data_IF_773451694823
#
_entry.id   IF_773451694823
#
_cell.length_a   1.000
_cell.length_b   1.000
_cell.length_c   1.000
_cell.angle_alpha   90.00
_cell.angle_beta   90.00
_cell.angle_gamma   90.00
#
_symmetry.space_group_name_H-M   'P 1'
#
loop_
_entity.id
_entity.type
_entity.pdbx_description
1 polymer ?
#
# COMPACT_ATOMS: atom_id res chain seq x y z
N UNK A 1 13.80 28.49 26.93
CA UNK A 1 12.66 28.28 25.83
C UNK A 1 12.55 29.76 25.15
N UNK A 2 12.79 28.85 23.64
CA UNK A 2 13.05 30.07 22.44
C UNK A 2 11.90 30.46 21.82
N UNK A 3 11.27 31.61 22.30
CA UNK A 3 10.22 31.41 21.12
C UNK A 3 10.83 32.30 19.61
N UNK A 4 10.24 31.27 18.83
CA UNK A 4 10.72 31.71 17.29
C UNK A 4 9.88 33.05 17.28
N UNK A 5 10.72 33.89 16.97
CA UNK A 5 10.07 34.98 16.25
C UNK A 5 9.51 35.11 14.93
N UNK A 6 8.31 35.43 14.74
CA UNK A 6 7.58 35.84 13.79
C UNK A 6 6.73 34.25 12.91
N UNK A 7 6.00 34.70 12.24
CA UNK A 7 5.14 33.58 11.31
C UNK A 7 5.67 33.42 10.12
N UNK A 8 6.22 32.15 9.95
CA UNK A 8 6.78 31.68 8.76
C UNK A 8 5.78 31.36 7.43
N UNK A 9 5.81 32.40 6.77
CA UNK A 9 4.97 32.22 5.54
C UNK A 9 5.63 31.30 4.41
N UNK A 10 5.48 30.40 3.87
CA UNK A 10 5.80 29.82 2.82
C UNK A 10 5.16 30.64 1.13
N UNK A 11 6.02 30.38 -0.04
CA UNK A 11 5.57 30.86 -0.87
C UNK A 11 4.06 29.76 -2.03
N UNK A 12 3.53 28.95 -0.74
CA UNK A 12 1.94 28.82 -1.08
C UNK A 12 0.71 29.35 -0.53
N UNK A 13 -0.07 30.12 -1.24
CA UNK A 13 -0.65 30.78 -0.95
C UNK A 13 -1.93 30.62 -0.24
N UNK A 14 -2.04 31.39 1.06
CA UNK A 14 -2.97 30.93 2.36
C UNK A 14 -2.44 29.41 2.97
N UNK A 15 -1.11 29.24 2.84
CA UNK A 15 -0.61 28.24 4.16
C UNK A 15 0.02 28.82 5.24
N UNK A 16 0.05 29.11 6.26
CA UNK A 16 0.76 29.30 7.49
C UNK A 16 1.17 28.19 8.14
N UNK A 17 2.82 28.11 7.73
CA UNK A 17 3.45 26.98 8.72
C UNK A 17 3.49 27.16 9.70
N UNK A 18 3.35 27.99 10.92
CA UNK A 18 3.15 28.06 12.05
C UNK A 18 1.53 27.04 12.69
N UNK A 19 0.88 26.85 11.55
CA UNK A 19 -0.39 26.26 12.11
C UNK A 19 -0.12 24.46 11.17
N UNK A 20 0.92 24.26 10.72
CA UNK A 20 1.32 22.89 9.80
C UNK A 20 2.75 22.34 11.06
N UNK A 21 1.63 21.34 11.11
CA UNK A 21 2.66 20.24 12.76
C UNK A 21 2.56 19.16 11.81
N UNK A 22 4.23 18.66 11.83
CA UNK A 22 4.53 17.38 11.01
C UNK A 22 4.11 16.19 12.36
N UNK A 23 3.39 15.29 11.93
CA UNK A 23 2.80 14.28 12.30
C UNK A 23 3.68 12.70 12.10
N UNK A 24 3.85 13.12 10.93
CA UNK A 24 4.66 11.52 10.90
C UNK A 24 5.88 12.49 9.28
N UNK A 25 6.95 11.61 9.50
CA UNK A 25 8.41 12.09 9.13
C UNK A 25 8.17 9.86 8.78
N UNK A 26 7.98 9.64 7.54
CA UNK A 26 8.36 8.23 7.10
C UNK A 26 9.49 8.74 6.17
N UNK A 27 10.70 7.38 6.89
CA UNK A 27 12.01 7.48 5.42
C UNK A 27 12.02 6.05 5.53
N UNK A 28 11.73 5.79 4.13
CA UNK A 28 11.75 4.51 3.53
C UNK A 28 13.39 4.48 3.01
N UNK A 29 14.07 3.40 3.45
CA UNK A 29 15.47 2.97 2.30
C UNK A 29 15.06 2.52 0.77
N UNK A 30 16.04 2.61 0.03
CA UNK A 30 15.52 2.28 -1.17
C UNK A 30 15.26 0.78 -1.28
N UNK A 31 15.48 -0.40 -0.77
CA UNK A 31 15.02 -1.55 -0.55
C UNK A 31 13.62 -1.55 0.37
N UNK A 32 13.44 -0.75 0.85
CA UNK A 32 11.88 -0.54 1.49
C UNK A 32 11.02 0.05 0.66
N UNK A 33 11.59 0.70 -0.63
CA UNK A 33 10.88 1.66 -1.35
C UNK A 33 11.25 1.17 -2.86
N UNK A 34 11.05 -0.64 -2.82
CA UNK A 34 11.05 -1.73 -3.82
C UNK A 34 9.82 -0.94 -4.98
N UNK A 35 9.86 -1.98 -6.01
CA UNK A 35 8.85 -1.21 -6.94
C UNK A 35 8.24 -2.35 -6.43
N UNK A 36 7.00 -2.30 -7.70
CA UNK A 36 6.13 -3.00 -7.63
C UNK A 36 6.28 -4.43 -7.85
N UNK A 37 5.52 -5.77 -7.36
CA UNK A 37 5.97 -6.96 -7.91
C UNK A 37 4.64 -7.78 -8.04
N UNK A 38 4.40 -7.86 -8.94
CA UNK A 38 3.15 -8.87 -9.09
C UNK A 38 2.95 -9.91 -9.02
N UNK A 39 3.91 -10.81 -8.66
CA UNK A 39 4.61 -12.54 -8.90
C UNK A 39 5.02 -12.45 -7.26
N UNK A 40 5.19 -11.56 -6.66
CA UNK A 40 5.95 -11.51 -5.65
C UNK A 40 5.43 -12.41 -4.07
N UNK A 41 4.47 -12.45 -4.44
CA UNK A 41 3.78 -13.42 -2.91
C UNK A 41 3.27 -14.43 -3.46
N UNK A 42 3.31 -14.92 -4.71
CA UNK A 42 2.89 -16.05 -5.58
C UNK A 42 2.71 -15.93 -7.00
N UNK A 43 3.48 -17.01 -7.81
CA UNK A 43 3.51 -16.98 -9.22
C UNK A 43 2.66 -18.33 -9.78
N UNK A 44 2.17 -17.93 -10.84
CA UNK A 44 1.16 -18.91 -11.31
C UNK A 44 0.24 -20.54 -10.73
N UNK A 45 -0.38 -19.23 -9.28
CA UNK A 45 -0.95 -20.03 -8.63
C UNK A 45 -2.34 -20.34 -9.04
N UNK A 46 -2.58 -21.78 -9.12
CA UNK A 46 -3.71 -22.60 -9.70
C UNK A 46 -4.95 -22.15 -8.80
N UNK A 47 -6.00 -21.89 -9.61
CA UNK A 47 -7.38 -22.62 -8.99
C UNK A 47 -7.89 -23.55 -8.78
N UNK A 48 -8.76 -24.48 -8.52
CA UNK A 48 -8.98 -25.29 -8.15
C UNK A 48 -10.91 -25.43 -8.58
N UNK A 49 -11.39 -26.77 -9.16
CA UNK A 49 -12.71 -26.72 -9.96
C UNK A 49 -13.65 -27.18 -8.61
N UNK A 50 -12.98 -27.53 -7.85
CA UNK A 50 -14.04 -28.20 -6.73
C UNK A 50 -14.54 -27.26 -5.95
N UNK A 51 -13.49 -26.77 -5.14
CA UNK A 51 -13.43 -25.86 -4.09
C UNK A 51 -12.41 -24.74 -3.98
N UNK A 52 -12.29 -23.95 -3.04
CA UNK A 52 -11.52 -22.75 -2.58
C UNK A 52 -10.27 -23.17 -2.49
N UNK A 53 -9.19 -22.26 -3.07
CA UNK A 53 -7.74 -23.14 -3.02
C UNK A 53 -7.20 -22.14 -1.61
N UNK A 54 -6.12 -22.54 -0.84
CA UNK A 54 -5.61 -22.14 0.03
C UNK A 54 -3.77 -22.13 -0.31
N UNK A 55 -3.26 -21.07 -0.02
CA UNK A 55 -2.06 -21.07 -0.51
C UNK A 55 -1.86 -20.34 1.08
N UNK A 56 -0.59 -21.20 1.96
CA UNK A 56 0.26 -20.35 2.92
C UNK A 56 1.36 -20.16 3.11
N UNK A 57 1.73 -20.52 2.08
CA UNK A 57 3.95 -20.16 1.68
C UNK A 57 4.08 -19.32 0.65
N UNK A 58 4.04 -18.10 0.85
CA UNK A 58 4.44 -16.73 0.00
C UNK A 58 6.00 -17.33 -0.54
N UNK A 59 6.26 -16.58 -1.46
CA UNK A 59 7.33 -16.53 -2.20
C UNK A 59 8.26 -15.89 -1.48
N UNK A 60 8.08 -14.72 -1.33
CA UNK A 60 8.58 -13.61 -0.47
C UNK A 60 7.30 -13.12 0.37
N UNK A 61 7.61 -11.77 1.06
CA UNK A 61 6.64 -10.79 1.89
C UNK A 61 7.04 -8.98 1.51
N UNK A 62 5.80 -8.32 1.39
CA UNK A 62 6.24 -7.17 0.77
C UNK A 62 7.94 -7.02 1.65
N UNK A 63 8.10 -5.57 1.24
CA UNK A 63 9.61 -4.79 2.04
C UNK A 63 8.86 -4.20 2.75
N UNK A 64 7.56 -3.69 3.17
CA UNK A 64 7.19 -2.98 4.26
C UNK A 64 5.58 -3.35 3.60
N UNK A 65 4.95 -2.45 4.90
CA UNK A 65 3.38 -2.60 4.60
C UNK A 65 2.89 -1.66 3.10
N UNK A 66 2.15 -3.09 2.22
CA UNK A 66 1.73 -2.73 0.55
C UNK A 66 0.54 -3.09 0.65
N UNK A 67 -0.20 -2.67 -0.14
CA UNK A 67 -1.08 -2.72 -0.51
C UNK A 67 -0.60 -3.68 -1.90
N UNK A 68 -2.04 -4.88 -1.59
CA UNK A 68 -2.05 -6.40 -2.39
C UNK A 68 -2.34 -5.94 -3.77
N UNK A 69 -1.68 -6.83 -4.91
CA UNK A 69 -2.18 -6.81 -6.13
C UNK A 69 -2.66 -8.46 -6.15
N UNK A 70 -3.79 -8.62 -7.09
CA UNK A 70 -3.88 -9.80 -7.87
C UNK A 70 -4.16 -9.77 -9.11
N UNK A 71 -3.68 -10.88 -9.84
CA UNK A 71 -3.84 -10.21 -11.28
C UNK A 71 -3.89 -11.87 -12.10
N UNK A 72 -5.39 -11.90 -12.35
CA UNK A 72 -5.62 -13.32 -13.34
C UNK A 72 -4.95 -13.10 -14.19
N UNK A 73 -4.53 -14.90 -15.03
CA UNK A 73 -3.49 -14.63 -16.03
C UNK A 73 -4.36 -15.12 -17.39
N UNK A 74 -5.57 -15.32 -17.22
CA UNK A 74 -6.70 -15.82 -17.93
C UNK A 74 -8.18 -15.06 -17.16
N UNK A 75 -9.07 -15.33 -18.42
CA UNK A 75 -10.41 -15.13 -17.61
C UNK A 75 -10.98 -15.79 -16.65
N UNK A 76 -11.46 -14.71 -15.55
CA UNK A 76 -11.53 -15.67 -14.06
C UNK A 76 -12.93 -15.22 -14.14
N UNK A 77 -13.23 -16.56 -12.88
CA UNK A 77 -15.23 -16.93 -12.61
C UNK A 77 -14.68 -15.39 -11.92
N UNK A 78 -16.04 -15.17 -11.45
CA UNK A 78 -16.37 -13.88 -9.97
C UNK A 78 -16.71 -14.52 -9.03
N UNK A 79 -15.50 -13.97 -8.07
CA UNK A 79 -15.70 -14.72 -6.51
C UNK A 79 -15.27 -13.38 -5.85
N UNK A 80 -14.71 -14.06 -4.29
CA UNK A 80 -13.95 -13.11 -3.65
C UNK A 80 -12.37 -13.88 -3.21
N UNK A 81 -11.29 -13.44 -3.31
CA UNK A 81 -9.92 -13.50 -2.85
C UNK A 81 -10.20 -13.15 -1.31
N UNK A 82 -9.44 -14.39 -0.41
CA UNK A 82 -9.51 -13.97 0.72
C UNK A 82 -8.26 -13.85 1.26
N UNK A 83 -7.87 -12.67 2.14
CA UNK A 83 -6.36 -12.85 2.73
C UNK A 83 -5.94 -12.14 3.69
N UNK A 84 -5.45 -13.26 4.46
CA UNK A 84 -4.79 -13.27 6.14
C UNK A 84 -3.46 -12.36 6.22
N UNK A 85 -2.85 -12.30 6.87
CA UNK A 85 -2.20 -11.40 7.39
C UNK A 85 -1.96 -10.48 8.54
N UNK A 86 -0.85 -9.58 8.62
CA UNK A 86 -0.19 -8.59 9.80
C UNK A 86 -0.34 -7.00 8.91
N UNK A 87 -1.36 -6.32 10.03
CA UNK A 87 -0.80 -4.82 9.58
C UNK A 87 0.50 -4.12 10.08
N UNK A 88 1.02 -2.94 9.75
CA UNK A 88 1.91 -2.54 10.02
C UNK A 88 2.65 -2.54 11.62
N UNK A 89 1.47 -2.76 12.41
CA UNK A 89 1.75 -3.36 14.09
C UNK A 89 1.98 -4.34 14.46
N UNK A 90 2.20 -5.68 13.54
CA UNK A 90 1.91 -6.62 13.56
C UNK A 90 0.43 -7.24 14.13
N UNK A 91 -0.85 -6.63 14.06
CA UNK A 91 -1.63 -6.90 14.40
C UNK A 91 -2.58 -8.11 13.35
N UNK A 92 -3.31 -9.00 13.58
CA UNK A 92 -3.87 -10.01 12.66
C UNK A 92 -4.89 -9.05 11.96
N UNK A 93 -4.89 -8.97 10.86
CA UNK A 93 -6.22 -8.20 9.93
C UNK A 93 -6.22 -9.20 9.06
N UNK A 94 -7.64 -9.01 7.98
CA UNK A 94 -8.23 -10.07 6.81
C UNK A 94 -8.51 -9.06 5.97
N UNK A 95 -8.52 -9.08 4.84
CA UNK A 95 -9.01 -8.48 3.51
C UNK A 95 -10.10 -9.50 2.93
N UNK A 96 -11.30 -8.95 2.03
CA UNK A 96 -11.74 -9.87 0.99
C UNK A 96 -11.69 -8.49 -0.66
N UNK A 97 -10.98 -9.61 -1.27
CA UNK A 97 -11.11 -8.52 -2.48
C UNK A 97 -11.83 -9.55 -3.61
N UNK A 98 -13.11 -8.58 -4.55
CA UNK A 98 -13.27 -9.10 -5.11
C UNK A 98 -13.04 -9.18 -6.26
N UNK A 99 -12.91 -10.50 -7.58
CA UNK A 99 -12.06 -10.65 -8.37
C UNK A 99 -13.02 -10.02 -9.61
N UNK A 100 -11.95 -9.85 -10.61
CA UNK A 100 -12.54 -9.14 -11.21
C UNK A 100 -11.89 -10.19 -13.03
N UNK A 101 -12.93 -10.50 -14.03
CA UNK A 101 -12.81 -11.15 -15.19
C UNK A 101 -11.24 -11.07 -15.68
N UNK A 102 -10.75 -9.98 -15.94
CA UNK A 102 -9.55 -9.97 -16.35
C UNK A 102 -8.34 -8.74 -16.26
N UNK A 103 -8.49 -8.02 -15.43
CA UNK A 103 -8.44 -7.57 -14.76
C UNK A 103 -7.66 -7.46 -13.41
N UNK A 104 -6.44 -6.96 -12.87
CA UNK A 104 -5.57 -6.73 -11.63
C UNK A 104 -6.65 -6.24 -10.58
N UNK A 105 -6.75 -7.23 -9.40
CA UNK A 105 -7.60 -6.15 -8.53
C UNK A 105 -7.05 -5.93 -7.20
N UNK A 106 -7.13 -5.32 -6.02
CA UNK A 106 -6.43 -4.53 -5.05
C UNK A 106 -6.73 -4.88 -3.95
N UNK A 107 -6.19 -5.10 -2.96
CA UNK A 107 -6.78 -5.39 -1.85
C UNK A 107 -7.20 -3.73 -1.12
N UNK A 108 -7.90 -3.89 -0.21
CA UNK A 108 -8.36 -2.21 0.32
C UNK A 108 -7.53 -1.86 1.67
N UNK A 109 -6.70 -3.09 2.01
CA UNK A 109 -5.75 -2.80 3.53
C UNK A 109 -4.36 -3.25 2.71
N UNK A 110 -3.45 -2.18 3.65
CA UNK A 110 -2.00 -2.92 3.21
C UNK A 110 -1.61 -3.37 4.24
N UNK A 111 -0.75 -5.10 3.98
CA UNK A 111 -0.44 -6.15 4.96
C UNK A 111 1.16 -5.97 4.56
N UNK A 112 2.00 -6.08 5.93
CA UNK A 112 3.09 -6.02 6.24
C UNK A 112 3.86 -7.52 6.05
N UNK A 113 2.62 -8.72 6.40
CA UNK A 113 3.42 -9.76 6.18
C UNK A 113 1.86 -10.33 5.68
N UNK A 114 1.88 -11.45 4.76
CA UNK A 114 1.00 -12.31 4.26
C UNK A 114 1.06 -13.72 4.89
N UNK A 115 -0.07 -14.27 5.69
CA UNK A 115 -0.01 -15.57 6.23
C UNK A 115 -0.70 -16.49 4.86
N UNK A 116 -1.69 -16.17 4.59
CA UNK A 116 -2.92 -16.77 3.63
C UNK A 116 -3.12 -16.43 2.58
N UNK A 117 -3.18 -16.51 1.28
CA UNK A 117 -4.45 -16.16 -0.25
C UNK A 117 -5.16 -17.63 -0.44
N UNK A 118 -6.44 -17.44 -0.11
CA UNK A 118 -7.40 -17.91 -0.64
C UNK A 118 -8.36 -17.62 -1.70
N UNK A 119 -8.00 -18.33 -3.09
CA UNK A 119 -8.61 -18.06 -3.94
C UNK A 119 -10.18 -18.78 -4.20
N UNK A 120 -11.06 -18.02 -4.58
CA UNK A 120 -12.37 -18.69 -5.04
C UNK A 120 -12.54 -20.24 -5.90
N UNK A 121 -13.14 -20.76 -5.36
CA UNK A 121 -13.39 -22.16 -6.35
C UNK A 121 -13.58 -21.04 -8.20
N UNK A 122 -13.01 -21.69 -9.23
CA UNK A 122 -13.11 -21.71 -10.22
C UNK A 122 -12.83 -22.78 -11.26
N UNK A 123 -13.29 -22.54 -12.57
CA UNK A 123 -12.95 -23.73 -13.41
C UNK A 123 -12.01 -24.87 -13.72
N UNK A 124 -10.51 -24.36 -12.76
CA UNK A 124 -9.46 -24.97 -12.71
C UNK A 124 -8.70 -24.31 -13.57
N UNK A 125 -8.70 -24.20 -14.24
CA UNK A 125 -8.16 -23.50 -15.73
C UNK A 125 -7.41 -22.39 -15.59
N UNK A 126 -7.91 -21.64 -14.39
CA UNK A 126 -6.90 -19.90 -14.45
C UNK A 126 -5.95 -20.03 -13.54
N UNK A 127 -5.08 -19.49 -13.41
CA UNK A 127 -3.77 -19.27 -12.41
C UNK A 127 -3.59 -17.50 -12.65
N UNK A 128 -3.16 -17.70 -11.09
CA UNK A 128 -2.89 -15.98 -10.27
C UNK A 128 -1.99 -15.71 -10.14
N UNK A 129 -1.15 -14.43 -10.58
CA UNK A 129 -0.18 -13.91 -9.67
C UNK A 129 -0.76 -12.74 -8.31
N UNK A 130 -0.19 -13.29 -7.60
CA UNK A 130 -0.42 -12.20 -6.44
C UNK A 130 0.94 -11.41 -6.02
N UNK A 131 0.92 -10.35 -5.94
CA UNK A 131 1.97 -9.85 -5.05
C UNK A 131 1.75 -8.33 -4.24
N UNK A 132 2.58 -6.96 -4.40
CA UNK A 132 2.19 -5.95 -4.21
C UNK A 132 2.58 -4.92 -4.84
N UNK A 133 1.49 -3.79 -5.03
CA UNK A 133 1.62 -2.43 -5.57
C UNK A 133 2.34 -1.34 -4.71
N UNK A 134 2.97 -0.11 -5.39
CA UNK A 134 3.94 0.81 -4.79
C UNK A 134 2.79 1.38 -3.86
N UNK A 135 1.68 1.21 -3.53
CA UNK A 135 0.91 2.11 -2.25
C UNK A 135 1.36 1.23 -0.86
N UNK A 136 1.74 2.39 -0.06
CA UNK A 136 2.36 2.20 1.30
C UNK A 136 1.03 2.22 2.40
N UNK A 137 1.15 1.67 3.52
CA UNK A 137 0.79 1.32 4.38
C UNK A 137 1.22 2.51 5.42
N UNK A 138 0.13 3.36 5.82
CA UNK A 138 0.87 4.41 7.07
C UNK A 138 0.87 4.06 8.46
N UNK A 139 2.05 4.44 9.52
CA UNK A 139 1.67 3.80 11.00
C UNK A 139 0.56 4.49 11.65
N UNK A 140 -0.38 5.39 11.28
CA UNK A 140 -1.48 6.37 12.22
C UNK A 140 -2.45 6.05 11.11
N UNK A 141 -3.67 6.28 12.13
CA UNK A 141 -4.66 6.71 11.90
C UNK A 141 -5.27 7.72 11.57
N UNK A 142 -5.44 8.46 10.05
CA UNK A 142 -6.03 9.48 9.97
C UNK A 142 -7.64 9.77 9.58
N UNK A 143 -8.25 10.71 9.82
CA UNK A 143 -9.38 11.18 9.73
C UNK A 143 -9.67 11.76 8.41
N UNK A 144 -8.47 12.55 7.95
CA UNK A 144 -8.85 12.74 6.69
C UNK A 144 -7.57 13.38 6.01
N UNK A 145 -7.27 13.23 4.81
CA UNK A 145 -5.66 12.85 4.07
C UNK A 145 -5.32 14.18 4.40
N UNK A 146 -4.12 14.09 5.06
CA UNK A 146 -3.14 15.33 5.48
C UNK A 146 -1.81 16.33 4.15
N UNK A 147 -1.72 17.24 4.73
CA UNK A 147 -0.91 17.97 3.25
C UNK A 147 0.30 16.57 3.56
N UNK A 148 1.23 16.33 2.39
CA UNK A 148 2.24 15.51 2.54
C UNK A 148 3.46 16.76 1.56
N UNK A 149 4.25 16.04 1.49
CA UNK A 149 5.56 16.64 1.08
C UNK A 149 6.03 15.33 0.91
N UNK A 150 6.73 15.23 -0.35
CA UNK A 150 7.10 13.68 -0.75
C UNK A 150 8.92 14.22 -1.22
N UNK A 151 9.09 13.46 -0.95
CA UNK A 151 10.59 13.49 -1.27
C UNK A 151 11.29 12.11 -1.96
N UNK A 152 11.84 12.12 -3.30
CA UNK A 152 12.18 10.92 -3.63
C UNK A 152 13.85 11.30 -4.43
N UNK A 153 14.40 10.34 -4.05
CA UNK A 153 16.06 10.34 -4.51
C UNK A 153 16.60 11.74 -3.99
N UNK A 154 15.87 12.56 -3.17
CA UNK A 154 16.52 13.67 -2.46
C UNK A 154 15.74 14.79 -3.36
N UNK A 155 15.19 14.93 -4.08
CA UNK A 155 14.34 15.47 -5.04
C UNK A 155 12.83 15.79 -4.01
N UNK A 156 12.63 16.88 -3.36
CA UNK A 156 11.23 17.49 -3.68
C UNK A 156 10.48 17.57 -4.66
N UNK A 157 9.21 16.49 -4.24
CA UNK A 157 8.11 16.77 -5.85
C UNK A 157 7.30 17.95 -5.28
N UNK A 158 7.62 19.21 -5.73
CA UNK A 158 6.28 20.26 -5.17
C UNK A 158 5.31 20.32 -6.10
N UNK A 159 4.85 19.49 -7.14
CA UNK A 159 4.04 19.60 -8.39
C UNK A 159 2.70 18.71 -8.06
N UNK A 160 3.09 17.29 -7.84
CA UNK A 160 1.99 16.18 -7.90
C UNK A 160 2.24 15.24 -6.33
N UNK A 161 1.49 15.59 -4.93
CA UNK A 161 1.48 15.07 -4.20
C UNK A 161 0.60 13.29 -4.54
N UNK A 162 1.19 12.70 -4.27
CA UNK A 162 0.84 11.20 -3.86
C UNK A 162 -0.28 11.26 -3.45
N UNK A 163 -1.33 10.24 -3.71
CA UNK A 163 -2.84 9.84 -3.32
C UNK A 163 -2.81 9.09 -2.13
N UNK A 164 -4.06 9.60 -1.19
CA UNK A 164 -4.32 8.60 -0.06
C UNK A 164 -5.73 8.00 0.20
N UNK A 165 -5.62 7.03 0.64
CA UNK A 165 -7.20 5.89 1.06
C UNK A 165 -6.67 6.42 2.58
N UNK A 166 -7.44 6.84 3.00
CA UNK A 166 -7.52 7.26 4.97
C UNK A 166 -8.84 6.81 5.58
N UNK A 167 -8.83 6.13 6.58
CA UNK A 167 -9.67 5.80 7.79
C UNK A 167 -8.81 6.06 9.23
N UNK A 168 -10.29 6.28 9.91
CA UNK A 168 -9.97 7.10 11.31
C UNK A 168 -10.32 5.55 12.28
N UNK A 169 -10.50 4.82 11.98
CA UNK A 169 -10.55 3.33 12.85
C UNK A 169 -9.82 2.08 12.63
N UNK A 170 -9.61 1.95 10.97
CA UNK A 170 -8.86 0.84 10.58
C UNK A 170 -7.13 1.22 10.22
N UNK A 171 -6.64 0.97 10.82
CA UNK A 171 -5.05 1.31 10.52
C UNK A 171 -5.00 0.96 9.06
N UNK A 172 -4.81 -0.55 8.70
CA UNK A 172 -4.52 -1.23 8.04
C UNK A 172 -5.30 -0.45 6.31
N UNK A 173 -6.10 0.53 6.54
CA UNK A 173 -6.63 0.98 5.40
C UNK A 173 -6.12 2.44 5.01
N UNK A 174 -4.77 2.75 6.04
CA UNK A 174 -4.23 4.49 5.59
C UNK A 174 -3.59 3.84 4.90
N UNK A 175 -3.12 4.03 3.56
CA UNK A 175 -2.23 4.02 2.68
C UNK A 175 -2.37 5.63 2.04
N UNK A 176 -0.69 5.54 1.44
CA UNK A 176 -0.31 6.46 0.39
C UNK A 176 0.25 5.88 -0.69
N UNK A 177 -0.24 6.18 -1.60
CA UNK A 177 0.02 5.76 -2.73
C UNK A 177 1.32 7.08 -3.61
N UNK A 178 2.52 7.05 -3.86
CA UNK A 178 3.17 7.93 -4.00
C UNK A 178 2.77 8.77 -5.64
N UNK A 179 3.45 9.75 -5.91
CA UNK A 179 3.43 10.50 -7.09
C UNK A 179 4.16 9.99 -8.17
N UNK A 180 4.92 8.90 -7.70
CA UNK A 180 6.20 8.49 -9.03
C UNK A 180 6.44 7.02 -8.80
N UNK A 181 6.98 6.09 -9.66
CA UNK A 181 6.85 4.77 -9.65
C UNK A 181 8.57 4.52 -8.38
N UNK A 182 8.24 3.49 -7.76
CA UNK A 182 9.22 3.36 -6.62
C UNK A 182 10.18 2.22 -7.71
N UNK A 183 11.30 2.39 -7.06
CA UNK A 183 12.03 1.79 -7.77
C UNK A 183 13.32 0.49 -7.21
N UNK A 184 13.39 0.20 -6.19
CA UNK A 184 14.14 -0.12 -5.08
C UNK A 184 15.70 0.11 -5.23
N UNK A 185 15.78 1.32 -5.94
CA UNK A 185 17.34 2.02 -5.95
C UNK A 185 17.37 3.07 -5.45
N UNK A 186 16.23 3.70 -4.67
CA UNK A 186 15.86 5.46 -4.68
C UNK A 186 15.35 5.50 -3.47
N UNK A 187 15.72 6.62 -2.16
CA UNK A 187 15.06 6.23 -1.05
C UNK A 187 13.89 6.98 -1.36
N UNK A 188 12.59 6.83 -0.43
CA UNK A 188 11.37 7.59 -0.40
C UNK A 188 11.44 8.35 0.78
N UNK A 189 11.04 9.85 1.08
CA UNK A 189 10.91 10.36 2.03
C UNK A 189 9.48 11.10 2.09
N UNK A 190 8.57 10.82 3.16
CA UNK A 190 7.63 11.50 3.42
C UNK A 190 7.36 12.10 3.97
N UNK A 191 6.83 13.57 4.61
CA UNK A 191 6.45 14.17 5.65
C UNK A 191 4.63 14.23 5.76
N UNK A 192 4.68 14.16 6.82
CA UNK A 192 2.75 14.63 6.65
C UNK A 192 2.54 15.55 7.52
N UNK A 193 1.79 16.64 7.24
CA UNK A 193 1.13 17.62 8.22
C UNK A 193 -0.33 17.40 8.69
N UNK A 194 -0.86 18.00 9.71
CA UNK A 194 -1.95 17.64 10.16
C UNK A 194 -2.54 19.01 10.41
#
# INVERSE_FOLDING_TARGET
>A
MGRYPGKATCDVSGLLLDELRPVLALNLTAAEAADLDADGLLNDSATDSDDAKTYDTMLAQPPQARKLSFTPLAEADTGNILVAGTDIDDNPITDTVATSAALAVYSAKAFKTVTSVTYPKDDGSITWDAGWSEAIGLPLKLAAAPFALEKFDGVVNLGTAGTFAVDATDLAKNIYDPSGDLNGAKPLQLLLFI
#
